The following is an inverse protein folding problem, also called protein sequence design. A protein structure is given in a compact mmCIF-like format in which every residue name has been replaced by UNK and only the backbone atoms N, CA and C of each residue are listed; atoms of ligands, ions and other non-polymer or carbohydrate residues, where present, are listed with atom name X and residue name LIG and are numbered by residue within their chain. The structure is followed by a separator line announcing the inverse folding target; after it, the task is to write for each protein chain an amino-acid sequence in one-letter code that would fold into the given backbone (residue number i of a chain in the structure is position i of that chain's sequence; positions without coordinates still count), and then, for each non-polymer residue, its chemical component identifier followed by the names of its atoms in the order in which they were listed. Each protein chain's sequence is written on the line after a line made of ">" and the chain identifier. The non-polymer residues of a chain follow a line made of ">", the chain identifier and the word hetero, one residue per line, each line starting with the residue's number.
data_IF_971941811668
#
_entry.id   IF_971941811668
#
_cell.length_a   1.000
_cell.length_b   1.000
_cell.length_c   1.000
_cell.angle_alpha   90.00
_cell.angle_beta   90.00
_cell.angle_gamma   90.00
#
_symmetry.space_group_name_H-M   'P 1'
#
loop_
_entity.id
_entity.type
_entity.pdbx_description
1 polymer ?
#
# COMPACT_ATOMS: atom_id res chain seq x y z
N UNK A 1 -32.42 28.55 -14.79
CA UNK A 1 -34.28 27.80 -14.61
C UNK A 1 -34.86 28.53 -15.71
N UNK A 2 -34.71 27.94 -16.40
CA UNK A 2 -35.83 28.28 -17.72
C UNK A 2 -35.54 27.36 -19.19
N UNK A 3 -36.34 26.28 -18.56
CA UNK A 3 -36.50 24.93 -19.45
C UNK A 3 -37.74 25.41 -20.00
N UNK A 4 -37.26 26.33 -21.30
CA UNK A 4 -38.73 26.33 -21.88
C UNK A 4 -39.29 25.18 -22.73
N UNK A 5 -39.92 24.33 -22.28
CA UNK A 5 -41.11 23.02 -22.60
C UNK A 5 -41.58 24.00 -24.29
N UNK A 6 -41.33 23.66 -24.98
CA UNK A 6 -41.67 24.53 -26.50
C UNK A 6 -41.83 23.77 -27.67
N UNK A 7 -41.99 22.63 -27.70
CA UNK A 7 -42.40 22.38 -28.57
C UNK A 7 -44.21 22.45 -29.41
N UNK A 8 -44.89 22.19 -28.46
CA UNK A 8 -46.05 22.33 -28.24
C UNK A 8 -46.92 23.52 -28.39
N UNK A 9 -46.56 24.70 -28.08
CA UNK A 9 -47.19 25.85 -27.35
C UNK A 9 -46.90 26.62 -28.86
N UNK A 10 -46.46 26.00 -30.14
CA UNK A 10 -46.13 27.24 -30.73
C UNK A 10 -47.03 27.26 -31.92
N UNK A 11 -47.48 25.83 -32.37
CA UNK A 11 -48.82 25.73 -33.59
C UNK A 11 -49.75 26.50 -33.42
N UNK A 12 -49.95 26.35 -31.84
CA UNK A 12 -51.52 27.22 -31.78
C UNK A 12 -51.66 28.91 -31.76
N UNK A 13 -50.58 30.10 -31.58
CA UNK A 13 -51.19 31.09 -31.75
C UNK A 13 -49.71 31.73 -32.54
N UNK A 14 -49.19 31.78 -33.77
CA UNK A 14 -48.66 31.62 -35.06
C UNK A 14 -48.76 31.12 -36.71
N UNK A 15 -49.44 31.59 -36.97
CA UNK A 15 -48.57 31.14 -39.07
C UNK A 15 -47.52 30.50 -39.12
N UNK A 16 -46.84 29.53 -38.51
CA UNK A 16 -45.69 28.85 -38.30
C UNK A 16 -45.77 26.92 -38.12
N UNK A 17 -45.01 26.55 -39.37
CA UNK A 17 -45.42 25.03 -39.00
C UNK A 17 -44.46 24.93 -38.08
N UNK A 18 -43.63 25.45 -37.61
CA UNK A 18 -42.74 24.74 -36.45
C UNK A 18 -42.14 25.94 -35.85
N UNK A 19 -41.48 25.82 -34.63
CA UNK A 19 -40.45 26.96 -33.76
C UNK A 19 -39.43 27.29 -34.73
N UNK A 20 -39.09 26.71 -35.51
CA UNK A 20 -37.52 26.80 -36.28
C UNK A 20 -38.09 27.88 -37.18
N UNK A 21 -39.15 28.29 -38.07
CA UNK A 21 -39.36 28.64 -39.06
C UNK A 21 -39.84 30.27 -38.19
N UNK A 22 -40.48 30.21 -37.19
CA UNK A 22 -40.50 31.66 -36.47
C UNK A 22 -39.29 31.82 -36.25
N UNK A 23 -37.57 31.40 -35.35
CA UNK A 23 -36.52 31.56 -35.72
C UNK A 23 -35.68 32.47 -36.63
N UNK A 24 -35.96 31.45 -37.67
CA UNK A 24 -35.46 31.90 -39.21
C UNK A 24 -35.41 33.28 -39.44
N UNK A 25 -37.03 33.53 -39.05
CA UNK A 25 -37.40 34.89 -39.84
C UNK A 25 -37.44 35.83 -38.97
N UNK A 26 -36.97 35.75 -38.12
CA UNK A 26 -36.38 37.13 -37.05
C UNK A 26 -35.23 37.22 -36.20
N UNK A 27 -33.95 36.07 -36.98
CA UNK A 27 -32.60 35.78 -36.38
C UNK A 27 -31.70 35.32 -37.63
N UNK A 28 -30.49 36.42 -37.87
CA UNK A 28 -29.90 35.84 -38.91
C UNK A 28 -29.35 34.77 -38.52
N UNK A 29 -29.52 33.25 -39.70
CA UNK A 29 -29.46 32.18 -39.62
C UNK A 29 -27.60 31.97 -39.79
N UNK A 30 -26.73 33.17 -39.31
CA UNK A 30 -25.43 32.25 -38.72
C UNK A 30 -25.51 33.06 -36.97
N UNK A 31 -26.24 33.43 -36.63
CA UNK A 31 -26.35 33.62 -35.21
C UNK A 31 -26.70 32.75 -34.27
N UNK A 32 -27.13 31.37 -35.01
CA UNK A 32 -27.64 30.01 -33.95
C UNK A 32 -27.15 28.66 -34.73
N UNK A 33 -27.34 27.84 -33.90
CA UNK A 33 -27.16 26.62 -34.88
C UNK A 33 -28.66 25.61 -33.93
N UNK A 34 -29.10 25.02 -35.13
CA UNK A 34 -30.00 24.16 -35.02
C UNK A 34 -29.79 23.01 -34.73
N UNK A 35 -29.93 22.03 -33.32
CA UNK A 35 -29.56 20.75 -32.88
C UNK A 35 -31.15 19.89 -32.92
N UNK A 36 -30.86 18.58 -32.15
CA UNK A 36 -31.88 17.71 -32.51
C UNK A 36 -32.82 18.48 -31.75
N UNK A 37 -32.75 18.21 -30.49
CA UNK A 37 -33.80 18.59 -29.31
C UNK A 37 -34.01 20.01 -29.41
N UNK A 38 -32.92 21.29 -29.80
CA UNK A 38 -33.32 22.46 -29.40
C UNK A 38 -32.26 23.08 -30.15
N UNK A 39 -32.22 24.70 -30.04
CA UNK A 39 -31.23 25.91 -30.71
C UNK A 39 -30.48 25.92 -29.97
N UNK A 40 -28.91 26.56 -30.10
CA UNK A 40 -28.11 26.92 -29.47
C UNK A 40 -28.03 28.23 -30.47
N UNK A 41 -26.88 29.72 -29.24
CA UNK A 41 -26.51 30.43 -30.22
C UNK A 41 -24.85 30.21 -30.13
N UNK A 42 -24.39 30.94 -31.45
CA UNK A 42 -23.23 30.44 -31.50
C UNK A 42 -22.12 30.57 -30.89
N UNK A 43 -21.94 31.50 -29.89
CA UNK A 43 -21.43 31.72 -28.82
C UNK A 43 -21.15 30.28 -27.74
N UNK A 44 -22.13 29.96 -27.35
CA UNK A 44 -22.31 28.63 -26.93
C UNK A 44 -21.45 27.23 -27.53
N UNK A 45 -22.04 27.49 -28.70
CA UNK A 45 -21.10 26.55 -29.48
C UNK A 45 -19.12 27.17 -29.60
N UNK A 46 -18.95 28.61 -29.89
CA UNK A 46 -18.18 29.00 -29.78
C UNK A 46 -16.95 28.57 -28.57
N UNK A 47 -17.83 29.23 -27.28
CA UNK A 47 -17.16 28.39 -26.15
C UNK A 47 -16.72 26.74 -25.80
N UNK A 48 -17.81 25.77 -26.57
CA UNK A 48 -17.03 24.54 -26.52
C UNK A 48 -15.94 24.60 -27.60
N UNK A 49 -15.85 25.50 -28.68
CA UNK A 49 -14.98 25.52 -29.59
C UNK A 49 -13.45 25.75 -28.94
N UNK A 50 -13.34 26.82 -28.01
CA UNK A 50 -11.99 27.15 -27.31
C UNK A 50 -11.64 26.43 -26.50
N UNK A 51 -12.26 25.98 -25.80
CA UNK A 51 -12.05 24.84 -24.64
C UNK A 51 -11.45 23.34 -25.64
N UNK A 52 -11.94 22.95 -26.87
CA UNK A 52 -11.76 22.11 -27.37
C UNK A 52 -10.18 22.64 -27.93
N UNK A 53 -9.84 23.82 -28.05
CA UNK A 53 -8.69 24.41 -28.98
C UNK A 53 -7.68 24.83 -27.81
N UNK A 54 -8.12 24.53 -26.94
CA UNK A 54 -6.81 25.40 -25.39
C UNK A 54 -6.65 24.28 -24.75
N UNK A 55 -7.75 22.42 -24.51
CA UNK A 55 -7.12 21.59 -24.57
C UNK A 55 -5.99 20.88 -24.31
N UNK A 56 -4.95 20.58 -23.45
CA UNK A 56 -3.69 20.01 -23.37
C UNK A 56 -3.96 18.42 -22.91
N UNK A 57 -5.07 17.75 -22.56
CA UNK A 57 -5.17 16.49 -21.90
C UNK A 57 -6.71 15.37 -22.60
N UNK A 58 -7.83 16.26 -21.73
CA UNK A 58 -8.83 15.85 -22.26
C UNK A 58 -10.04 16.96 -22.10
N UNK A 59 -11.39 17.43 -22.47
CA UNK A 59 -12.22 18.11 -22.39
C UNK A 59 -13.40 17.32 -22.58
N UNK A 60 -14.04 17.37 -21.02
CA UNK A 60 -15.22 17.18 -20.21
C UNK A 60 -16.32 18.47 -21.29
N UNK A 61 -17.01 17.81 -22.53
CA UNK A 61 -17.49 19.09 -23.78
C UNK A 61 -18.77 19.27 -22.79
N UNK A 62 -19.51 18.45 -21.47
CA UNK A 62 -20.00 18.42 -20.66
C UNK A 62 -20.40 19.98 -19.82
N UNK A 63 -19.30 20.08 -19.35
CA UNK A 63 -18.46 21.39 -18.24
C UNK A 63 -19.09 22.83 -18.48
N UNK A 64 -18.35 22.69 -20.39
CA UNK A 64 -18.71 23.94 -20.85
C UNK A 64 -20.05 23.91 -21.21
N UNK A 65 -20.95 23.03 -21.85
CA UNK A 65 -22.39 23.24 -22.17
C UNK A 65 -23.29 23.49 -20.90
N UNK A 66 -24.17 23.99 -21.71
CA UNK A 66 -25.88 24.07 -20.72
C UNK A 66 -25.95 22.66 -20.50
N UNK A 67 -26.38 22.08 -18.97
CA UNK A 67 -26.79 20.82 -18.84
C UNK A 67 -28.43 20.05 -19.22
N UNK A 68 -28.96 21.42 -20.11
CA UNK A 68 -30.42 21.34 -20.37
C UNK A 68 -30.13 20.64 -22.07
N UNK A 69 -28.67 20.25 -22.87
CA UNK A 69 -28.55 19.58 -23.38
C UNK A 69 -29.00 18.08 -23.33
N UNK A 70 -29.66 17.50 -24.80
CA UNK A 70 -29.70 16.00 -24.39
C UNK A 70 -28.02 15.47 -24.73
N UNK A 71 -27.74 14.55 -24.79
CA UNK A 71 -26.54 13.69 -25.20
C UNK A 71 -26.23 13.46 -26.58
N UNK A 72 -27.58 13.75 -27.96
CA UNK A 72 -27.35 13.83 -29.18
C UNK A 72 -26.99 15.17 -29.22
N UNK A 73 -27.76 16.21 -28.72
CA UNK A 73 -27.23 17.30 -29.03
C UNK A 73 -25.96 17.82 -28.59
N UNK A 74 -25.62 17.13 -27.65
CA UNK A 74 -23.62 17.42 -27.15
C UNK A 74 -22.93 17.20 -28.18
N UNK A 75 -23.61 15.82 -28.59
CA UNK A 75 -22.31 15.09 -29.42
C UNK A 75 -22.46 15.95 -31.16
N UNK A 76 -23.77 16.87 -31.46
CA UNK A 76 -24.06 17.11 -32.64
C UNK A 76 -22.98 18.58 -32.31
N UNK A 77 -23.11 19.27 -31.42
CA UNK A 77 -21.35 20.26 -30.85
C UNK A 77 -20.27 19.90 -30.99
N UNK A 78 -20.06 18.82 -30.98
CA UNK A 78 -18.90 18.42 -31.24
C UNK A 78 -18.43 17.87 -32.19
N UNK A 79 -19.39 17.56 -32.66
CA UNK A 79 -19.23 16.81 -34.34
C UNK A 79 -18.68 18.48 -35.01
N UNK A 80 -19.29 19.76 -35.50
CA UNK A 80 -19.54 20.68 -35.51
C UNK A 80 -18.46 21.75 -35.51
N UNK A 81 -17.59 21.20 -33.75
CA UNK A 81 -16.75 22.31 -33.28
C UNK A 81 -15.09 21.46 -34.09
N UNK A 82 -14.88 20.08 -34.15
CA UNK A 82 -14.37 19.10 -34.50
C UNK A 82 -14.04 19.36 -36.23
N UNK A 83 -15.25 19.36 -37.28
CA UNK A 83 -15.33 19.77 -38.25
C UNK A 83 -14.19 21.14 -38.87
N UNK A 84 -14.71 22.50 -37.34
CA UNK A 84 -13.91 23.65 -37.73
C UNK A 84 -12.74 23.32 -37.52
N UNK A 85 -12.45 22.34 -36.61
CA UNK A 85 -10.55 22.19 -35.68
C UNK A 85 -9.97 21.10 -36.95
N UNK A 86 -10.45 20.79 -37.37
CA UNK A 86 -10.23 19.58 -38.38
C UNK A 86 -8.32 20.21 -39.43
N UNK A 87 -9.26 21.12 -39.71
CA UNK A 87 -7.36 21.86 -40.25
C UNK A 87 -6.41 22.29 -39.31
N UNK A 88 -6.76 22.51 -38.00
CA UNK A 88 -5.49 22.74 -36.96
C UNK A 88 -5.39 21.82 -36.46
N UNK A 89 -6.08 21.13 -35.68
CA UNK A 89 -5.70 19.66 -34.71
C UNK A 89 -6.73 18.43 -34.58
N UNK A 90 -5.71 17.80 -34.54
CA UNK A 90 -6.23 15.97 -34.82
C UNK A 90 -7.28 16.21 -33.36
N UNK A 91 -8.25 15.68 -33.26
CA UNK A 91 -9.37 15.31 -31.75
C UNK A 91 -10.11 14.11 -31.96
N UNK A 92 -10.15 13.60 -30.59
CA UNK A 92 -10.33 11.98 -30.84
C UNK A 92 -11.86 12.39 -29.82
N UNK A 93 -12.98 12.02 -30.29
CA UNK A 93 -14.37 12.15 -29.60
C UNK A 93 -14.45 10.81 -29.09
N UNK A 94 -14.52 10.57 -27.86
CA UNK A 94 -14.68 9.88 -26.85
C UNK A 94 -16.35 9.19 -26.33
N UNK A 95 -16.64 8.37 -26.04
CA UNK A 95 -18.28 8.64 -25.56
C UNK A 95 -18.77 9.49 -24.26
N UNK A 96 -20.07 9.63 -24.47
CA UNK A 96 -20.52 10.21 -22.60
C UNK A 96 -20.02 11.81 -22.70
N UNK A 97 -19.13 12.64 -24.26
CA UNK A 97 -19.03 13.81 -24.39
C UNK A 97 -17.34 14.54 -24.05
N UNK A 98 -17.05 13.40 -23.80
CA UNK A 98 -15.75 13.29 -23.32
C UNK A 98 -14.55 13.51 -24.79
N UNK A 99 -13.62 14.33 -24.97
CA UNK A 99 -12.62 14.59 -26.11
C UNK A 99 -11.74 14.97 -25.84
N UNK A 100 -10.55 14.59 -26.45
CA UNK A 100 -8.85 13.98 -26.29
C UNK A 100 -8.00 14.30 -27.38
N UNK A 101 -6.75 14.51 -27.62
CA UNK A 101 -5.92 14.39 -29.11
C UNK A 101 -5.19 13.13 -28.92
N UNK A 102 -4.42 12.73 -29.99
CA UNK A 102 -3.28 11.59 -29.87
C UNK A 102 -2.43 12.15 -29.19
N UNK A 103 -2.10 13.29 -29.17
CA UNK A 103 -0.42 13.45 -28.40
C UNK A 103 -1.01 12.83 -27.01
N UNK A 104 -1.96 13.51 -26.37
CA UNK A 104 -1.92 13.27 -24.82
C UNK A 104 -2.19 11.30 -24.57
N UNK A 105 -2.97 10.89 -25.72
CA UNK A 105 -2.92 9.06 -25.53
C UNK A 105 -1.79 8.93 -25.88
N UNK A 106 -0.68 9.55 -26.69
CA UNK A 106 0.96 8.65 -26.85
C UNK A 106 1.15 8.97 -25.28
N UNK A 107 1.14 10.38 -25.09
CA UNK A 107 1.91 10.33 -23.89
C UNK A 107 1.69 9.86 -22.49
N UNK A 108 0.41 9.88 -22.56
CA UNK A 108 0.15 8.44 -21.81
C UNK A 108 0.46 7.15 -21.68
N UNK A 109 0.55 6.46 -22.92
CA UNK A 109 1.46 5.46 -23.13
C UNK A 109 2.72 5.23 -22.86
N UNK A 110 2.91 6.63 -22.97
CA UNK A 110 4.64 6.57 -22.63
C UNK A 110 5.13 7.35 -21.38
N UNK A 111 4.07 7.61 -20.35
CA UNK A 111 4.15 7.30 -19.03
C UNK A 111 4.24 6.36 -18.11
N UNK A 112 2.89 5.25 -18.93
CA UNK A 112 2.79 4.02 -18.41
C UNK A 112 4.21 3.29 -18.53
N UNK A 113 4.90 2.99 -19.29
CA UNK A 113 5.96 2.54 -19.64
C UNK A 113 6.47 2.22 -18.20
N UNK A 114 7.10 2.89 -16.75
CA UNK A 114 7.72 2.77 -15.82
C UNK A 114 6.66 1.66 -15.19
N UNK A 115 5.31 1.73 -15.23
CA UNK A 115 4.22 0.92 -14.36
C UNK A 115 4.16 -0.15 -15.28
N UNK A 116 4.54 -0.78 -16.74
CA UNK A 116 4.24 -1.92 -17.54
C UNK A 116 5.97 -2.81 -17.44
N UNK A 117 6.69 -1.78 -17.23
CA UNK A 117 7.86 -2.78 -16.84
C UNK A 117 7.93 -3.12 -15.98
N UNK A 118 7.66 -2.47 -14.32
CA UNK A 118 7.76 -3.30 -13.31
C UNK A 118 6.74 -4.09 -13.27
N UNK A 119 5.98 -4.31 -13.96
CA UNK A 119 4.73 -5.28 -13.93
C UNK A 119 5.51 -6.45 -14.75
N UNK A 120 6.32 -6.08 -15.73
CA UNK A 120 6.92 -7.33 -16.70
C UNK A 120 8.13 -8.20 -15.58
N UNK A 121 8.94 -7.26 -14.91
CA UNK A 121 9.61 -8.15 -14.01
C UNK A 121 9.61 -8.84 -13.13
N UNK A 122 7.85 -8.21 -12.50
CA UNK A 122 7.59 -9.57 -11.42
C UNK A 122 6.81 -10.53 -11.91
N UNK A 123 6.42 -10.46 -13.29
CA UNK A 123 5.61 -11.64 -13.64
C UNK A 123 6.92 -12.43 -14.12
N UNK A 124 8.20 -11.58 -14.93
CA UNK A 124 9.04 -12.90 -14.91
C UNK A 124 10.03 -13.26 -14.00
N UNK A 125 10.08 -12.56 -13.25
CA UNK A 125 10.65 -13.17 -11.50
C UNK A 125 9.58 -14.68 -10.69
N UNK A 126 8.37 -14.09 -11.51
CA UNK A 126 7.33 -15.38 -11.19
C UNK A 126 7.64 -16.56 -11.86
N UNK A 127 7.63 -16.44 -13.26
CA UNK A 127 7.45 -17.66 -14.54
C UNK A 127 9.01 -18.32 -14.37
N UNK A 128 10.14 -17.40 -13.82
CA UNK A 128 11.53 -18.58 -13.52
C UNK A 128 10.90 -19.93 -12.43
N UNK A 129 9.98 -19.19 -11.50
CA UNK A 129 9.56 -20.38 -10.72
C UNK A 129 8.81 -21.19 -11.01
N UNK A 130 7.96 -21.34 -12.13
CA UNK A 130 7.04 -22.25 -12.68
C UNK A 130 7.20 -22.36 -14.54
N UNK A 131 7.24 -23.63 -14.68
CA UNK A 131 7.27 -24.10 -16.22
C UNK A 131 6.76 -22.80 -17.32
N UNK A 132 7.58 -22.30 -18.19
CA UNK A 132 8.11 -21.19 -19.32
C UNK A 132 6.43 -21.80 -20.09
N UNK A 133 5.58 -21.28 -20.13
CA UNK A 133 4.43 -21.25 -21.16
C UNK A 133 4.64 -20.46 -22.16
N UNK A 134 5.13 -20.73 -23.25
CA UNK A 134 4.96 -19.85 -24.77
C UNK A 134 4.04 -19.36 -24.98
N UNK A 135 2.95 -18.10 -24.55
CA UNK A 135 1.80 -17.60 -24.17
C UNK A 135 2.20 -15.83 -24.30
N UNK A 136 1.33 -15.18 -25.57
CA UNK A 136 1.65 -13.77 -25.33
C UNK A 136 1.02 -13.34 -23.76
N UNK A 137 1.74 -12.38 -23.60
CA UNK A 137 1.70 -12.34 -21.91
C UNK A 137 0.39 -11.11 -22.33
N UNK A 138 -0.46 -11.26 -22.29
CA UNK A 138 -1.90 -9.90 -22.54
C UNK A 138 -2.19 -9.52 -21.42
N UNK A 139 -1.94 -8.10 -20.95
CA UNK A 139 -2.20 -7.84 -20.07
C UNK A 139 -3.61 -7.60 -19.85
N UNK A 140 -4.96 -8.01 -18.54
CA UNK A 140 -5.86 -7.69 -18.81
C UNK A 140 -6.57 -6.53 -18.64
N UNK A 141 -7.66 -6.08 -19.07
CA UNK A 141 -8.19 -4.85 -18.70
C UNK A 141 -8.36 -3.84 -17.09
N UNK A 142 -8.53 -4.96 -16.19
CA UNK A 142 -8.42 -4.48 -14.56
C UNK A 142 -6.64 -3.76 -15.11
N UNK A 143 -6.12 -4.60 -15.37
CA UNK A 143 -4.58 -4.27 -15.25
C UNK A 143 -3.84 -2.57 -16.29
N UNK A 144 -4.30 -2.57 -17.17
CA UNK A 144 -4.50 -1.51 -17.81
C UNK A 144 -4.82 -0.20 -17.45
N UNK A 145 -6.52 -0.26 -17.01
CA UNK A 145 -7.01 0.55 -16.50
C UNK A 145 -6.10 1.26 -15.20
N UNK A 146 -5.51 0.21 -14.23
CA UNK A 146 -4.54 0.74 -12.83
C UNK A 146 -2.57 0.71 -13.76
N UNK A 147 -2.66 0.49 -14.97
CA UNK A 147 -1.43 1.65 -15.71
C UNK A 147 -1.68 2.92 -15.73
N UNK A 148 -3.37 3.35 -15.78
CA UNK A 148 -3.23 4.73 -16.54
C UNK A 148 -3.95 5.43 -15.02
N UNK A 149 -4.48 4.50 -14.25
CA UNK A 149 -4.21 5.35 -12.65
C UNK A 149 -3.00 5.37 -11.87
N UNK A 150 -2.17 4.74 -12.45
CA UNK A 150 -0.74 5.02 -11.52
C UNK A 150 0.09 6.42 -11.83
N UNK A 151 -0.54 6.70 -13.28
CA UNK A 151 0.06 8.01 -13.45
C UNK A 151 -0.75 8.84 -13.97
N UNK A 152 -2.06 9.33 -12.77
CA UNK A 152 -3.02 9.67 -12.60
C UNK A 152 -4.38 10.40 -13.44
N UNK A 153 -4.32 9.18 -14.29
CA UNK A 153 -5.44 9.44 -15.01
C UNK A 153 -6.70 8.76 -14.68
N UNK A 154 -7.89 9.51 -14.91
CA UNK A 154 -9.01 9.72 -13.52
C UNK A 154 -9.81 8.15 -14.26
N UNK A 155 -10.52 7.43 -13.63
CA UNK A 155 -10.93 5.73 -13.69
C UNK A 155 -11.87 6.06 -15.16
N UNK A 156 -12.67 7.16 -14.86
CA UNK A 156 -13.94 7.29 -15.90
C UNK A 156 -13.06 7.81 -17.36
N UNK A 157 -12.14 8.24 -17.31
CA UNK A 157 -11.55 8.59 -18.64
C UNK A 157 -10.33 7.22 -19.46
N UNK A 158 -9.84 6.89 -18.15
CA UNK A 158 -9.48 5.12 -18.28
C UNK A 158 -10.27 3.98 -19.16
N UNK A 159 -11.51 4.27 -18.54
CA UNK A 159 -12.23 3.46 -19.45
C UNK A 159 -12.84 3.95 -20.50
N UNK A 160 -12.92 5.14 -21.05
CA UNK A 160 -13.58 5.60 -22.25
C UNK A 160 -11.87 5.76 -23.48
N UNK A 161 -10.79 5.79 -22.85
CA UNK A 161 -9.66 5.89 -23.78
C UNK A 161 -8.90 3.87 -24.17
N UNK A 162 -9.43 3.41 -22.79
CA UNK A 162 -9.30 1.44 -22.92
C UNK A 162 -9.35 1.45 -24.50
N UNK A 163 -10.23 1.37 -24.82
CA UNK A 163 -10.00 0.86 -26.93
C UNK A 163 -8.78 1.32 -27.70
N UNK A 164 -8.58 2.35 -27.25
CA UNK A 164 -7.52 3.09 -28.24
C UNK A 164 -6.40 2.81 -27.58
N UNK A 165 -5.72 2.67 -26.01
CA UNK A 165 -4.48 2.01 -25.61
C UNK A 165 -4.03 0.71 -25.09
N UNK A 166 -5.12 0.14 -25.38
CA UNK A 166 -5.33 -1.59 -25.28
C UNK A 166 -4.42 -1.96 -25.99
N UNK A 167 -3.89 -1.76 -27.40
CA UNK A 167 -3.50 -2.93 -28.37
C UNK A 167 -2.09 -2.16 -27.94
N UNK A 168 -1.58 -0.49 -28.05
CA UNK A 168 -0.38 -0.24 -27.77
C UNK A 168 0.50 -0.40 -26.38
N UNK A 169 -0.08 -0.81 -25.20
CA UNK A 169 0.45 -1.17 -24.22
C UNK A 169 0.54 -2.75 -23.83
N UNK A 170 -0.41 -3.62 -24.60
CA UNK A 170 0.13 -5.22 -24.62
C UNK A 170 0.63 -5.34 -25.52
N UNK A 171 1.53 -4.18 -26.80
CA UNK A 171 2.51 -4.53 -27.52
C UNK A 171 3.84 -3.74 -27.01
N UNK A 172 3.40 -3.08 -26.35
CA UNK A 172 5.33 -2.55 -25.69
C UNK A 172 5.03 -3.51 -24.43
N UNK A 173 4.07 -4.28 -23.70
CA UNK A 173 4.38 -5.21 -22.62
C UNK A 173 4.79 -6.31 -22.55
N UNK A 174 4.69 -6.81 -23.93
CA UNK A 174 5.09 -8.21 -24.73
C UNK A 174 6.49 -7.70 -24.80
N UNK A 175 6.75 -6.62 -25.83
CA UNK A 175 8.06 -6.58 -25.85
C UNK A 175 9.07 -6.32 -24.75
N UNK A 176 8.24 -5.75 -23.68
CA UNK A 176 9.40 -5.88 -22.63
C UNK A 176 9.33 -7.47 -21.93
N UNK A 177 8.48 -8.12 -21.95
CA UNK A 177 8.37 -9.36 -21.76
C UNK A 177 9.55 -10.55 -22.62
N UNK A 178 9.70 -10.13 -23.49
CA UNK A 178 10.72 -10.87 -24.90
C UNK A 178 12.00 -10.12 -24.41
N UNK A 179 12.37 -9.14 -23.88
CA UNK A 179 13.61 -8.21 -23.71
C UNK A 179 14.64 -9.21 -22.47
N UNK A 180 15.85 -9.91 -23.09
CA UNK A 180 16.80 -10.59 -22.26
C UNK A 180 17.05 -9.88 -20.88
N UNK A 181 17.33 -10.49 -20.10
CA UNK A 181 17.77 -9.66 -18.94
C UNK A 181 19.02 -8.98 -18.46
N UNK A 182 19.72 -8.30 -19.51
CA UNK A 182 20.79 -7.99 -19.27
C UNK A 182 21.10 -6.93 -19.89
N UNK A 183 19.88 -5.99 -20.80
CA UNK A 183 19.57 -5.31 -21.01
C UNK A 183 19.11 -3.96 -19.92
N UNK A 184 19.14 -4.09 -18.85
CA UNK A 184 18.22 -3.77 -17.63
C UNK A 184 19.11 -2.34 -17.08
N UNK A 185 18.09 -0.98 -17.93
CA UNK A 185 18.40 0.07 -16.87
C UNK A 185 17.93 -0.35 -15.38
N UNK A 186 18.34 -0.41 -14.42
CA UNK A 186 17.88 -0.24 -12.71
C UNK A 186 16.80 0.92 -12.88
N UNK A 187 15.92 0.98 -12.35
CA UNK A 187 14.70 2.00 -12.55
C UNK A 187 14.26 1.26 -11.32
N UNK A 188 14.53 1.92 -10.27
CA UNK A 188 14.22 1.77 -8.71
C UNK A 188 12.77 2.14 -9.10
N UNK A 189 12.10 1.17 -8.25
CA UNK A 189 10.43 1.94 -8.27
C UNK A 189 9.94 3.05 -7.42
N UNK A 190 9.47 3.56 -7.01
CA UNK A 190 9.53 4.75 -5.48
C UNK A 190 10.26 4.24 -4.83
N UNK A 191 11.41 5.76 -4.68
CA UNK A 191 12.18 5.46 -3.74
C UNK A 191 12.18 5.24 -2.33
N UNK A 192 10.99 6.30 -1.58
CA UNK A 192 10.12 6.05 -0.61
C UNK A 192 9.45 5.00 -0.25
N UNK A 193 8.86 4.34 -1.27
CA UNK A 193 8.40 2.79 -1.12
C UNK A 193 9.11 1.99 -0.90
N UNK A 194 10.67 2.16 -1.62
CA UNK A 194 11.50 0.95 -1.58
C UNK A 194 12.41 0.95 -0.32
N UNK A 195 12.45 2.26 -0.14
CA UNK A 195 13.27 2.72 1.35
C UNK A 195 12.32 2.32 2.56
N UNK A 196 11.44 2.39 2.62
CA UNK A 196 10.24 2.19 4.09
C UNK A 196 10.01 0.56 3.41
N UNK A 197 9.66 0.12 2.41
CA UNK A 197 10.07 -1.85 2.58
C UNK A 197 10.82 -2.17 2.95
N UNK A 198 12.20 -1.67 2.41
CA UNK A 198 13.77 -2.46 3.37
C UNK A 198 13.54 -2.29 4.24
N UNK A 199 13.26 -1.00 5.10
CA UNK A 199 13.22 -0.82 6.62
C UNK A 199 12.25 -2.16 7.44
N UNK A 200 11.15 -1.88 7.01
CA UNK A 200 9.93 -2.53 7.69
C UNK A 200 10.63 -4.36 7.57
N UNK A 201 11.41 -5.02 6.08
CA UNK A 201 11.56 -5.81 6.01
C UNK A 201 13.08 -5.94 7.31
N UNK A 202 13.82 -5.26 7.46
CA UNK A 202 14.45 -5.28 8.69
C UNK A 202 14.51 -5.58 9.56
N UNK A 203 13.28 -4.81 9.77
CA UNK A 203 12.64 -5.20 11.67
C UNK A 203 12.21 -6.01 11.38
N UNK A 204 11.25 -6.61 10.41
CA UNK A 204 10.94 -8.50 10.52
C UNK A 204 11.68 -9.42 11.04
N UNK A 205 13.35 -9.14 9.92
CA UNK A 205 14.05 -9.88 10.44
C UNK A 205 14.58 -10.01 11.53
N UNK A 206 14.82 -8.81 12.44
CA UNK A 206 15.68 -8.38 14.24
C UNK A 206 14.35 -9.04 14.87
N UNK A 207 13.34 -9.16 14.84
CA UNK A 207 11.93 -9.11 15.44
C UNK A 207 11.81 -10.96 15.00
N UNK A 208 11.78 -11.66 14.13
CA UNK A 208 11.52 -12.81 14.20
C UNK A 208 12.69 -13.38 14.75
N UNK A 209 13.87 -12.78 15.07
CA UNK A 209 15.30 -13.42 16.03
C UNK A 209 14.69 -13.42 17.40
N UNK A 210 14.23 -12.17 17.73
CA UNK A 210 13.77 -11.70 18.70
C UNK A 210 13.07 -12.73 19.90
N UNK A 211 11.65 -12.85 18.65
CA UNK A 211 10.51 -13.70 18.94
C UNK A 211 11.11 -15.16 19.35
N UNK A 212 11.68 -15.54 18.28
CA UNK A 212 12.25 -16.79 18.11
C UNK A 212 12.97 -17.52 20.01
N UNK A 213 14.19 -16.39 20.01
CA UNK A 213 14.92 -16.80 20.87
C UNK A 213 14.13 -16.51 22.77
N UNK A 214 13.36 -15.60 22.56
CA UNK A 214 12.15 -15.13 23.12
C UNK A 214 11.71 -16.07 24.16
N UNK A 215 10.90 -17.00 22.83
CA UNK A 215 10.26 -18.20 23.16
C UNK A 215 10.50 -19.64 23.75
N UNK A 216 12.17 -19.48 22.96
CA UNK A 216 12.97 -20.59 23.78
C UNK A 216 12.93 -20.70 24.59
N UNK A 217 13.77 -19.14 24.87
CA UNK A 217 14.14 -19.38 26.86
C UNK A 217 12.60 -18.94 27.60
N UNK A 218 11.87 -18.69 27.18
CA UNK A 218 10.74 -19.14 28.11
C UNK A 218 10.14 -20.50 28.35
N UNK A 219 10.76 -21.48 27.14
CA UNK A 219 10.03 -22.79 27.21
C UNK A 219 11.30 -23.24 28.40
N UNK A 220 12.28 -22.89 28.68
CA UNK A 220 13.02 -22.97 29.80
C UNK A 220 12.92 -22.77 31.76
N UNK A 221 11.58 -22.29 31.70
CA UNK A 221 11.14 -21.85 33.04
C UNK A 221 10.27 -22.95 33.37
N UNK A 222 10.46 -23.14 34.53
CA UNK A 222 10.21 -24.50 35.13
C UNK A 222 9.00 -24.16 35.84
N UNK A 223 8.49 -22.62 36.03
CA UNK A 223 7.42 -22.62 37.31
C UNK A 223 5.94 -22.20 35.81
N UNK A 224 5.17 -22.71 35.86
CA UNK A 224 3.98 -22.78 35.16
C UNK A 224 3.50 -21.34 34.86
N UNK A 225 3.02 -20.59 36.16
CA UNK A 225 2.67 -19.72 36.28
C UNK A 225 3.44 -18.36 35.55
N UNK A 226 4.54 -18.89 35.83
CA UNK A 226 5.66 -17.34 35.29
C UNK A 226 5.76 -17.43 33.74
N UNK A 227 5.77 -18.62 33.27
CA UNK A 227 5.99 -19.26 31.97
C UNK A 227 4.86 -18.44 30.98
N UNK A 228 3.48 -19.29 31.61
CA UNK A 228 1.82 -18.26 31.07
C UNK A 228 1.98 -17.25 31.13
N UNK A 229 2.88 -16.22 32.02
CA UNK A 229 2.78 -15.13 31.88
C UNK A 229 3.84 -13.90 30.97
N UNK A 230 4.86 -14.65 30.90
CA UNK A 230 6.45 -14.54 30.07
C UNK A 230 5.36 -15.01 28.07
N UNK A 231 4.63 -15.74 28.21
CA UNK A 231 3.82 -16.30 26.96
C UNK A 231 2.87 -15.08 26.19
N UNK A 232 1.91 -15.28 27.80
CA UNK A 232 1.21 -14.10 27.46
C UNK A 232 1.55 -12.44 27.35
N UNK A 233 2.88 -11.99 27.52
CA UNK A 233 3.62 -11.12 27.08
C UNK A 233 4.06 -11.29 26.03
N UNK A 234 4.92 -12.33 25.66
CA UNK A 234 5.81 -12.08 23.85
C UNK A 234 4.06 -11.82 22.97
N UNK A 235 3.15 -12.63 23.44
CA UNK A 235 2.14 -12.46 22.55
C UNK A 235 1.36 -11.16 21.93
N UNK A 236 1.26 -10.54 23.00
CA UNK A 236 0.83 -9.46 23.15
C UNK A 236 1.58 -8.01 22.76
N UNK A 237 2.94 -8.42 22.62
CA UNK A 237 3.81 -7.36 22.29
C UNK A 237 4.41 -7.97 21.51
N UNK A 238 5.76 -8.66 21.54
CA UNK A 238 6.37 -8.72 20.15
C UNK A 238 5.52 -9.25 19.23
N UNK A 239 4.79 -10.11 19.04
CA UNK A 239 4.20 -10.83 18.33
C UNK A 239 3.03 -9.79 17.33
N UNK A 240 2.36 -9.00 18.43
CA UNK A 240 1.75 -7.80 17.89
C UNK A 240 2.31 -6.85 16.62
N UNK A 241 3.13 -6.45 17.42
CA UNK A 241 4.15 -5.63 16.95
C UNK A 241 4.69 -5.96 15.27
N UNK A 242 4.87 -7.57 15.32
CA UNK A 242 5.52 -7.94 14.00
C UNK A 242 4.38 -8.41 13.33
N UNK A 243 3.22 -8.72 13.89
CA UNK A 243 1.97 -8.49 12.80
C UNK A 243 1.48 -7.03 12.15
N UNK A 244 1.97 -6.07 12.73
CA UNK A 244 1.32 -4.61 12.58
C UNK A 244 3.13 -4.46 11.34
N UNK A 245 3.93 -4.67 11.71
CA UNK A 245 5.20 -4.17 10.84
C UNK A 245 4.67 -5.24 9.40
N UNK A 246 4.20 -6.52 9.60
CA UNK A 246 4.26 -7.42 8.30
C UNK A 246 2.81 -6.91 7.58
N UNK A 247 1.76 -6.23 8.31
CA UNK A 247 0.70 -4.93 7.33
C UNK A 247 1.54 -4.22 6.88
N UNK A 248 2.17 -3.33 7.28
CA UNK A 248 3.14 -2.20 6.45
C UNK A 248 4.02 -2.82 5.50
N UNK A 249 4.61 -4.27 5.65
CA UNK A 249 5.52 -4.70 4.31
C UNK A 249 4.21 -4.92 3.45
N UNK A 250 3.39 -5.62 3.91
CA UNK A 250 2.36 -6.18 2.86
C UNK A 250 1.99 -5.07 2.12
N UNK A 251 1.98 -4.20 2.50
CA UNK A 251 1.36 -2.79 1.77
C UNK A 251 2.26 -2.26 0.77
N UNK A 252 3.30 -2.12 1.69
CA UNK A 252 4.31 -1.33 0.76
C UNK A 252 4.76 -2.52 -0.60
N UNK A 253 5.09 -3.87 -0.42
CA UNK A 253 5.45 -4.44 -1.18
C UNK A 253 4.36 -4.31 -2.42
N UNK A 254 2.50 -3.94 -2.19
CA UNK A 254 2.09 -4.25 -2.93
C UNK A 254 1.74 -2.69 -3.42
N UNK A 255 2.33 -1.85 -3.51
CA UNK A 255 2.15 -0.43 -3.85
C UNK A 255 3.35 -0.07 -4.88
N UNK A 256 3.01 0.48 -5.97
CA UNK A 256 4.05 0.96 -6.46
C UNK A 256 4.25 2.65 -6.29
N UNK A 257 3.70 3.26 -5.88
CA UNK A 257 3.96 5.26 -5.45
C UNK A 257 3.66 5.36 -4.26
N UNK A 258 4.32 6.19 -3.27
CA UNK A 258 3.55 6.58 -1.82
C UNK A 258 2.10 7.37 -2.52
N UNK A 259 1.90 8.23 -3.42
CA UNK A 259 0.60 8.12 -3.64
C UNK A 259 -0.63 6.81 -3.68
N UNK A 260 -0.05 5.85 -4.40
CA UNK A 260 -1.07 4.65 -3.77
C UNK A 260 -1.16 4.07 -2.27
N UNK A 261 -0.23 4.40 -1.77
CA UNK A 261 0.04 4.11 -0.05
C UNK A 261 -1.02 5.19 0.84
N UNK A 262 -0.88 6.54 0.14
CA UNK A 262 -1.71 7.44 0.41
C UNK A 262 -3.63 7.31 -0.37
N UNK A 263 -3.90 6.68 -0.97
CA UNK A 263 -5.17 6.69 -1.72
C UNK A 263 -5.79 5.64 -1.15
N UNK A 264 -4.96 4.23 -0.48
CA UNK A 264 -5.35 3.02 0.31
C UNK A 264 -6.19 3.71 1.21
N UNK A 265 -7.66 4.12 0.75
CA UNK A 265 -8.20 4.63 1.78
C UNK A 265 -8.90 3.54 3.23
N UNK A 266 -8.29 2.08 2.72
CA UNK A 266 -8.11 1.00 3.76
C UNK A 266 -7.30 1.03 4.73
N UNK A 267 -6.18 2.49 4.64
CA UNK A 267 -5.32 2.53 5.82
C UNK A 267 -5.51 3.45 7.17
N UNK A 268 -5.77 3.24 7.89
CA UNK A 268 -5.97 4.06 9.38
C UNK A 268 -4.38 4.36 9.84
N UNK A 269 -3.33 4.66 8.88
CA UNK A 269 -2.15 4.72 8.94
C UNK A 269 -1.61 6.19 7.75
N UNK A 270 -1.44 6.67 8.31
CA UNK A 270 -0.91 8.13 7.23
C UNK A 270 0.73 7.49 6.68
N UNK A 271 1.39 8.19 5.43
CA UNK A 271 2.64 7.76 4.95
C UNK A 271 3.73 8.36 5.93
N UNK A 272 3.09 9.60 7.13
CA UNK A 272 4.29 10.83 7.68
C UNK A 272 4.03 9.55 9.05
N UNK A 273 2.96 8.63 9.40
CA UNK A 273 3.09 7.60 10.43
C UNK A 273 4.38 6.72 10.01
N UNK A 274 3.91 6.11 8.93
CA UNK A 274 4.77 4.92 8.50
C UNK A 274 6.53 5.78 8.66
N UNK A 275 6.63 6.99 8.13
CA UNK A 275 8.21 7.29 7.76
C UNK A 275 8.61 7.66 9.75
N UNK A 276 8.10 7.89 10.02
CA UNK A 276 8.41 8.87 11.65
C UNK A 276 8.58 7.77 12.46
N UNK A 277 7.34 6.61 12.08
CA UNK A 277 7.36 5.53 13.24
C UNK A 277 6.62 5.82 14.31
N UNK A 278 5.50 6.83 14.28
CA UNK A 278 4.68 7.40 14.98
C UNK A 278 4.33 6.47 15.99
N UNK A 279 3.14 5.60 15.33
CA UNK A 279 2.70 4.71 15.91
C UNK A 279 3.27 3.83 16.41
N UNK A 280 3.38 3.79 17.94
CA UNK A 280 4.23 3.14 19.13
C UNK A 280 3.16 2.29 19.55
N UNK A 281 2.07 2.82 20.31
CA UNK A 281 1.06 2.21 20.73
C UNK A 281 0.31 0.46 20.41
N UNK A 282 0.33 0.00 21.36
CA UNK A 282 -0.51 -0.98 21.26
C UNK A 282 -1.61 -1.26 20.85
N UNK A 283 -2.88 -0.09 21.09
CA UNK A 283 -3.79 -0.27 20.80
C UNK A 283 -3.87 0.50 19.23
N UNK A 284 -3.61 1.26 19.10
CA UNK A 284 -2.99 1.89 17.58
C UNK A 284 -2.86 0.99 16.48
N UNK A 285 -1.55 0.08 16.87
CA UNK A 285 -1.31 -1.10 16.15
C UNK A 285 -2.26 -1.97 16.10
N UNK A 286 -3.24 -2.49 16.84
CA UNK A 286 -4.09 -3.04 16.64
C UNK A 286 -5.36 -2.82 16.03
N UNK A 287 -5.97 -1.54 15.85
CA UNK A 287 -6.55 -0.83 15.65
C UNK A 287 -6.61 -0.72 13.97
N UNK A 288 -4.88 -0.89 13.30
CA UNK A 288 -4.50 -0.70 12.24
C UNK A 288 -4.53 -1.92 11.40
N UNK A 289 -3.97 -3.21 12.40
CA UNK A 289 -4.55 -4.68 11.94
C UNK A 289 -5.69 -4.93 11.53
N UNK A 290 -6.45 -4.37 12.51
CA UNK A 290 -8.54 -4.42 12.23
C UNK A 290 -9.08 -3.75 11.12
N UNK A 291 -8.08 -3.09 10.67
CA UNK A 291 -8.53 -2.35 9.86
C UNK A 291 -8.36 -2.75 8.52
N UNK A 292 -7.15 -2.93 8.41
CA UNK A 292 -6.85 -3.76 7.31
C UNK A 292 -7.43 -5.16 7.23
N UNK A 293 -7.09 -6.03 7.73
CA UNK A 293 -8.10 -7.27 8.27
C UNK A 293 -9.83 -6.90 7.40
N UNK A 294 -10.71 -5.85 8.17
CA UNK A 294 -11.67 -5.13 7.78
C UNK A 294 -12.10 -4.90 6.56
N UNK A 295 -11.02 -4.11 5.68
CA UNK A 295 -11.05 -3.34 4.37
C UNK A 295 -10.59 -4.06 3.39
N UNK A 296 -10.49 -5.38 4.05
CA UNK A 296 -9.56 -6.10 2.92
C UNK A 296 -10.77 -6.43 1.22
N UNK A 297 -10.15 -5.75 0.69
CA UNK A 297 -10.07 -5.77 -0.53
C UNK A 297 -9.33 -7.11 -1.51
N UNK A 298 -9.86 -8.16 -2.41
CA UNK A 298 -9.41 -9.65 -2.33
C UNK A 298 -8.15 -9.43 -3.17
N UNK A 299 -7.41 -8.53 -3.09
CA UNK A 299 -6.07 -8.22 -3.30
C UNK A 299 -5.19 -9.01 -2.30
N UNK A 300 -5.36 -8.85 -1.07
CA UNK A 300 -4.26 -9.13 -0.07
C UNK A 300 -5.07 -10.58 0.86
N UNK A 301 -5.54 -11.41 0.31
CA UNK A 301 -6.64 -12.87 1.17
C UNK A 301 -5.17 -13.58 0.57
N UNK A 302 -3.94 -13.80 0.18
CA UNK A 302 -3.13 -14.67 0.38
C UNK A 302 -1.74 -14.56 0.91
N UNK A 303 -2.21 -13.10 1.61
CA UNK A 303 -0.90 -12.90 2.40
C UNK A 303 -0.68 -13.16 4.05
N UNK A 304 -1.57 -14.03 4.42
CA UNK A 304 -1.39 -14.87 5.19
C UNK A 304 -1.32 -13.98 6.71
N UNK A 305 -1.57 -13.13 6.59
CA UNK A 305 -2.10 -11.71 8.16
C UNK A 305 -3.41 -12.53 8.88
N UNK A 306 -4.20 -13.08 8.12
CA UNK A 306 -5.91 -13.83 8.79
C UNK A 306 -5.12 -14.86 9.46
N UNK A 307 -4.17 -15.74 9.19
CA UNK A 307 -3.64 -17.16 9.55
C UNK A 307 -3.18 -16.68 11.00
N UNK A 308 -1.80 -15.38 10.38
CA UNK A 308 -1.37 -14.95 11.79
C UNK A 308 -2.58 -14.84 12.72
N UNK A 309 -3.31 -13.63 12.46
CA UNK A 309 -4.20 -13.17 13.66
C UNK A 309 -5.03 -13.91 14.35
N UNK A 310 -5.22 -15.26 13.60
CA UNK A 310 -6.23 -16.13 13.85
C UNK A 310 -5.56 -17.18 14.76
N UNK A 311 -4.33 -17.03 14.77
CA UNK A 311 -3.07 -18.13 15.72
C UNK A 311 -3.10 -17.44 16.79
N UNK A 312 -2.63 -16.17 16.98
CA UNK A 312 -2.52 -14.98 17.59
C UNK A 312 -3.63 -15.12 19.01
N UNK A 313 -5.14 -14.67 18.29
CA UNK A 313 -6.01 -14.67 18.76
C UNK A 313 -6.54 -15.98 20.17
N UNK A 314 -6.34 -16.95 19.03
CA UNK A 314 -6.44 -18.36 19.89
C UNK A 314 -5.32 -18.87 20.53
N UNK A 315 -3.91 -17.96 21.05
CA UNK A 315 -2.98 -18.23 21.62
C UNK A 315 -1.82 -19.63 21.11
N UNK A 316 -2.18 -19.50 19.84
CA UNK A 316 -1.33 -21.13 19.66
C UNK A 316 0.08 -20.61 19.02
N UNK A 317 0.92 -20.02 20.06
CA UNK A 317 2.38 -19.42 19.87
C UNK A 317 3.45 -20.21 19.29
N UNK A 318 3.32 -21.74 19.77
CA UNK A 318 4.02 -22.51 19.21
C UNK A 318 3.62 -23.08 17.79
N UNK A 319 2.81 -23.24 17.04
CA UNK A 319 1.83 -22.94 15.89
C UNK A 319 2.52 -21.89 15.03
N UNK A 320 2.71 -20.35 15.39
CA UNK A 320 3.03 -19.25 15.08
C UNK A 320 4.77 -19.58 14.49
N UNK A 321 5.58 -19.33 15.50
CA UNK A 321 6.23 -19.64 15.90
C UNK A 321 7.18 -20.99 14.66
N UNK A 322 6.32 -22.34 14.18
CA UNK A 322 7.20 -23.27 13.69
C UNK A 322 6.41 -22.61 12.61
N UNK A 323 5.22 -22.07 11.84
CA UNK A 323 4.92 -21.97 10.29
C UNK A 323 5.33 -20.55 10.00
N UNK A 324 5.39 -19.94 10.63
CA UNK A 324 5.75 -18.50 10.20
C UNK A 324 6.94 -18.09 10.61
N UNK A 325 8.03 -18.33 11.53
CA UNK A 325 9.09 -18.17 11.82
C UNK A 325 10.47 -18.79 11.64
N UNK A 326 9.63 -20.18 11.35
CA UNK A 326 10.84 -21.23 11.07
C UNK A 326 10.75 -22.21 9.34
N UNK A 327 9.43 -22.04 9.07
CA UNK A 327 8.81 -22.46 8.02
C UNK A 327 8.80 -21.78 6.84
N UNK A 328 9.01 -20.36 6.95
CA UNK A 328 8.40 -19.13 6.93
C UNK A 328 8.13 -18.99 5.68
N UNK A 329 6.32 -19.95 6.00
CA UNK A 329 5.36 -20.37 4.72
C UNK A 329 4.99 -19.19 4.00
N UNK A 330 5.18 -17.92 3.99
CA UNK A 330 4.86 -16.55 3.65
C UNK A 330 6.37 -16.03 2.98
N UNK A 331 7.42 -16.82 2.80
CA UNK A 331 8.70 -16.54 1.94
C UNK A 331 9.03 -15.21 2.51
N UNK A 332 9.18 -14.88 3.68
CA UNK A 332 9.25 -13.72 3.76
C UNK A 332 10.70 -13.30 3.43
N UNK A 333 11.13 -14.16 4.38
CA UNK A 333 12.64 -14.17 5.10
C UNK A 333 13.72 -14.95 4.19
N UNK A 334 13.43 -15.35 2.54
CA UNK A 334 14.02 -15.80 1.67
C UNK A 334 15.40 -15.10 0.92
N UNK A 335 16.48 -15.51 1.75
CA UNK A 335 17.95 -14.31 1.75
C UNK A 335 18.50 -14.65 3.33
N UNK A 336 17.36 -14.74 4.25
CA UNK A 336 17.93 -14.31 5.55
C UNK A 336 18.61 -16.15 6.15
N UNK A 337 20.03 -15.94 6.69
CA UNK A 337 20.18 -17.25 7.57
C UNK A 337 19.23 -18.09 8.26
N UNK A 338 19.01 -19.27 8.29
CA UNK A 338 18.12 -19.94 9.19
C UNK A 338 18.37 -19.90 10.83
N UNK A 339 17.25 -19.51 11.41
CA UNK A 339 17.28 -18.68 12.83
C UNK A 339 17.85 -20.02 13.67
N UNK A 340 17.43 -21.15 13.37
CA UNK A 340 17.28 -22.18 14.52
C UNK A 340 18.98 -23.29 14.56
N UNK A 341 20.01 -22.53 13.63
CA UNK A 341 20.82 -23.36 13.53
C UNK A 341 21.54 -22.71 14.51
N UNK A 342 22.56 -23.89 15.15
CA UNK A 342 23.16 -23.66 16.91
C UNK A 342 24.86 -22.06 16.12
N UNK A 343 25.17 -22.36 14.99
CA UNK A 343 25.65 -20.90 14.24
C UNK A 343 24.74 -19.09 14.86
N UNK A 344 23.27 -19.37 14.18
CA UNK A 344 22.89 -18.34 15.36
C UNK A 344 22.82 -18.05 16.31
N UNK A 345 22.33 -18.98 17.08
CA UNK A 345 22.44 -19.03 18.85
C UNK A 345 23.38 -18.23 18.64
N UNK A 346 24.38 -18.77 18.74
CA UNK A 346 26.06 -18.39 19.47
C UNK A 346 26.16 -16.46 18.92
N UNK A 347 26.09 -16.11 17.66
CA UNK A 347 25.96 -14.95 16.78
C UNK A 347 25.24 -13.89 17.94
N UNK A 348 23.63 -14.34 17.96
CA UNK A 348 22.61 -13.68 18.61
C UNK A 348 23.37 -13.76 20.46
N UNK A 349 23.48 -14.66 20.93
CA UNK A 349 24.28 -14.37 22.43
C UNK A 349 24.96 -13.41 22.54
N UNK A 350 25.97 -13.13 21.40
CA UNK A 350 27.60 -12.79 21.48
C UNK A 350 26.56 -11.29 21.40
N UNK A 351 25.80 -11.35 20.49
CA UNK A 351 25.34 -9.47 20.35
C UNK A 351 24.11 -9.30 21.15
N UNK A 352 23.65 -9.94 21.74
CA UNK A 352 22.92 -9.65 23.29
C UNK A 352 23.50 -8.98 24.30
N UNK A 353 24.26 -9.78 24.46
CA UNK A 353 25.56 -9.93 25.64
C UNK A 353 26.11 -8.43 25.49
N UNK A 354 26.86 -7.78 24.53
CA UNK A 354 27.45 -6.87 23.86
C UNK A 354 26.60 -5.79 24.32
N UNK A 355 25.24 -6.12 23.66
CA UNK A 355 24.41 -4.73 23.97
C UNK A 355 24.13 -4.26 25.15
N UNK A 356 23.34 -5.74 26.13
CA UNK A 356 22.93 -5.39 27.55
C UNK A 356 24.44 -5.06 28.40
N UNK A 357 25.46 -5.37 28.22
CA UNK A 357 26.28 -5.08 29.03
C UNK A 357 26.71 -3.75 28.32
N UNK A 358 27.02 -3.25 27.54
CA UNK A 358 27.11 -1.34 27.27
C UNK A 358 26.03 -0.56 27.86
N UNK A 359 24.85 -1.16 27.64
CA UNK A 359 23.61 -0.74 27.89
C UNK A 359 24.16 -0.22 29.43
N UNK A 360 24.16 -1.39 30.38
CA UNK A 360 24.84 -1.45 31.85
C UNK A 360 25.99 -0.23 31.87
N UNK A 361 27.08 -0.26 31.12
CA UNK A 361 27.97 0.40 31.56
C UNK A 361 27.78 1.86 31.26
N UNK A 362 26.52 2.12 30.63
CA UNK A 362 25.90 3.37 30.23
C UNK A 362 25.15 4.02 31.12
N UNK A 363 25.02 3.33 32.29
CA UNK A 363 23.62 3.73 32.86
C UNK A 363 24.55 4.10 34.47
N UNK A 364 24.23 5.12 34.57
CA UNK A 364 24.46 6.33 35.82
C UNK A 364 24.24 5.33 37.27
N UNK A 365 24.88 5.11 38.08
CA UNK A 365 24.35 4.36 39.09
C UNK A 365 23.96 5.78 40.16
N UNK A 366 22.58 5.29 40.31
CA UNK A 366 21.63 6.19 41.22
C UNK A 366 20.24 5.40 41.96
N UNK A 367 19.61 5.71 42.72
CA UNK A 367 18.33 5.32 43.39
C UNK A 367 17.48 5.04 41.96
N UNK A 368 16.95 5.91 41.62
CA UNK A 368 16.11 6.07 39.94
C UNK A 368 16.60 5.23 39.22
N UNK A 369 17.80 4.58 38.78
CA UNK A 369 18.25 3.64 38.05
C UNK A 369 18.04 2.03 38.17
N UNK A 370 18.38 2.03 39.94
CA UNK A 370 18.34 0.72 40.33
C UNK A 370 17.67 -0.63 39.58
N UNK A 371 16.10 -0.09 39.56
CA UNK A 371 15.61 -1.19 39.21
C UNK A 371 16.16 -1.38 37.67
N UNK A 372 16.66 -0.63 37.10
CA UNK A 372 17.23 -1.10 35.27
C UNK A 372 18.11 -2.06 35.28
N UNK A 373 19.23 -0.94 36.32
CA UNK A 373 20.41 -2.17 36.60
C UNK A 373 20.33 -3.27 36.88
N UNK A 374 18.76 -3.91 37.87
CA UNK A 374 19.03 -5.10 38.71
C UNK A 374 17.84 -6.20 37.02
N UNK A 375 17.68 -5.04 36.08
CA UNK A 375 17.05 -5.33 34.94
C UNK A 375 17.97 -6.15 34.13
N UNK A 376 19.21 -5.62 33.92
CA UNK A 376 20.28 -6.14 32.74
C UNK A 376 20.94 -6.89 33.70
N UNK A 377 20.78 -7.13 34.94
CA UNK A 377 21.93 -7.86 35.38
C UNK A 377 21.15 -9.16 35.10
N UNK A 378 19.95 -8.69 35.53
CA UNK A 378 18.77 -9.96 35.54
C UNK A 378 19.07 -10.92 34.38
N UNK A 379 18.69 -10.25 33.47
CA UNK A 379 19.39 -10.98 31.73
C UNK A 379 20.35 -11.23 31.36
N UNK A 380 21.57 -10.63 31.57
CA UNK A 380 22.82 -10.92 31.97
C UNK A 380 22.89 -12.80 32.45
N UNK A 381 22.84 -12.41 33.83
CA UNK A 381 23.09 -13.69 34.19
C UNK A 381 21.97 -14.52 33.85
N UNK A 382 20.91 -14.70 33.46
CA UNK A 382 20.18 -15.38 32.44
C UNK A 382 20.46 -15.36 31.45
N UNK A 383 21.00 -15.41 30.35
CA UNK A 383 21.73 -15.21 29.59
C UNK A 383 23.16 -16.21 29.78
N UNK A 384 24.21 -15.77 30.78
CA UNK A 384 25.30 -16.33 31.19
C UNK A 384 24.92 -18.21 31.10
N UNK A 385 23.99 -18.29 31.84
CA UNK A 385 23.33 -19.82 32.44
C UNK A 385 22.73 -20.41 31.85
N UNK A 386 21.72 -19.93 30.77
CA UNK A 386 21.15 -20.41 29.89
C UNK A 386 21.47 -20.73 28.03
N UNK A 387 22.16 -19.95 27.97
CA UNK A 387 22.96 -19.28 26.53
C UNK A 387 21.80 -19.41 25.75
N UNK A 388 20.92 -18.23 26.30
CA UNK A 388 19.37 -18.15 25.03
C UNK A 388 19.40 -16.60 25.68
N UNK A 389 19.15 -15.36 24.76
CA UNK A 389 18.69 -14.18 25.18
C UNK A 389 17.51 -14.06 25.80
N UNK A 390 16.97 -13.66 26.71
CA UNK A 390 15.25 -13.28 27.39
C UNK A 390 15.31 -11.86 26.94
N UNK A 391 13.94 -11.45 25.51
CA UNK A 391 13.75 -9.89 25.58
C UNK A 391 12.57 -9.42 26.41
N UNK A 392 12.51 -9.57 27.70
CA UNK A 392 11.16 -8.84 28.47
C UNK A 392 11.47 -8.01 29.30
N UNK A 393 10.23 -6.92 29.95
CA UNK A 393 10.47 -5.88 30.60
C UNK A 393 10.64 -6.38 32.16
N UNK A 394 11.47 -5.31 32.76
CA UNK A 394 11.71 -5.32 34.25
C UNK A 394 10.92 -5.75 34.97
N UNK A 395 9.47 -6.18 34.90
CA UNK A 395 8.50 -6.47 35.77
C UNK A 395 8.51 -8.37 36.17
N UNK A 396 9.29 -8.51 35.40
CA UNK A 396 9.56 -10.28 35.09
C UNK A 396 11.21 -10.45 35.69
N UNK A 397 11.63 -9.61 36.42
CA UNK A 397 12.80 -9.46 37.17
C UNK A 397 12.22 -10.75 37.96
N UNK A 398 11.15 -10.70 39.30
CA UNK A 398 11.31 -11.53 40.20
C UNK A 398 11.08 -13.06 39.41
N UNK A 399 10.63 -13.12 38.49
CA UNK A 399 10.52 -14.94 38.12
C UNK A 399 11.58 -15.04 37.18
N UNK A 400 12.71 -14.49 36.40
CA UNK A 400 14.09 -14.43 35.84
C UNK A 400 14.74 -14.99 37.32
N UNK A 401 14.71 -13.78 38.45
CA UNK A 401 15.73 -14.38 39.42
C UNK A 401 14.96 -15.77 40.39
N UNK A 402 14.10 -15.82 40.58
CA UNK A 402 13.36 -17.54 40.86
C UNK A 402 14.03 -19.14 40.08
N UNK A 403 13.60 -18.21 38.69
CA UNK A 403 14.13 -19.43 37.72
C UNK A 403 15.80 -19.78 37.73
N UNK A 404 16.84 -18.61 38.41
CA UNK A 404 17.77 -18.72 38.78
C UNK A 404 18.42 -18.90 39.94
N UNK A 405 17.73 -19.16 40.70
CA UNK A 405 18.27 -19.12 42.59
C UNK A 405 19.11 -20.18 42.59
N UNK A 406 18.88 -21.79 41.94
CA UNK A 406 19.63 -22.82 41.86
C UNK A 406 20.84 -22.46 41.17
N UNK A 407 21.43 -22.01 40.43
CA UNK A 407 22.10 -21.42 39.70
C UNK A 407 23.56 -20.62 39.76
N UNK A 408 22.90 -19.51 40.63
CA UNK A 408 23.63 -18.76 41.14
C UNK A 408 24.82 -18.75 42.24
N UNK A 409 26.24 -18.32 41.92
CA UNK A 409 26.82 -18.28 42.71
C UNK A 409 26.77 -18.00 44.37
N UNK A 410 27.22 -18.01 45.33
CA UNK A 410 27.47 -17.16 46.83
C UNK A 410 27.09 -15.75 46.54
N UNK A 411 28.26 -15.56 45.62
CA UNK A 411 28.52 -14.38 45.84
C UNK A 411 27.50 -13.39 44.57
N UNK A 412 26.51 -14.33 43.99
CA UNK A 412 25.79 -13.56 42.74
C UNK A 412 24.66 -13.02 43.49
N UNK A 413 24.04 -14.37 44.51
CA UNK A 413 22.82 -14.51 45.24
C UNK A 413 23.32 -13.47 46.64
N UNK A 414 24.35 -13.33 47.05
CA UNK A 414 24.40 -12.32 48.00
C UNK A 414 24.10 -10.71 47.18
N UNK A 415 24.76 -10.52 46.07
CA UNK A 415 24.22 -8.96 45.02
C UNK A 415 23.31 -9.33 44.76
N UNK A 416 22.56 -10.05 43.91
CA UNK A 416 21.28 -10.04 43.56
C UNK A 416 20.44 -9.27 45.14
N UNK A 417 20.25 -10.69 46.14
CA UNK A 417 19.77 -10.34 47.19
C UNK A 417 19.51 -9.07 48.17
N UNK A 418 20.64 -8.18 48.07
CA UNK A 418 20.98 -6.75 48.56
C UNK A 418 20.09 -5.77 48.03
N UNK A 419 20.00 -6.16 45.99
CA UNK A 419 19.50 -5.41 45.74
C UNK A 419 17.92 -5.53 45.17
N UNK A 420 17.41 -6.27 46.01
CA UNK A 420 16.21 -6.91 46.34
C UNK A 420 15.56 -6.73 47.44
N UNK A 421 15.99 -6.42 48.41
CA UNK A 421 15.46 -6.17 49.61
C UNK A 421 15.36 -4.63 50.08
N UNK A 422 16.38 -4.09 49.34
CA UNK A 422 15.88 -2.21 49.31
C UNK A 422 14.42 -2.17 47.86
N UNK A 423 13.98 -3.13 47.92
CA UNK A 423 12.77 -2.29 47.48
C UNK A 423 11.39 -2.88 48.52
N UNK A 424 11.70 -3.29 49.85
CA UNK A 424 10.45 -3.55 50.72
C UNK A 424 10.71 -2.84 51.92
N UNK A 425 11.41 -1.84 51.81
CA UNK A 425 10.97 -1.17 52.76
C UNK A 425 11.10 0.36 52.16
#
# INVERSE_FOLDING_TARGET
>A
MCSIQGFDTAENLYIFNNAVDLIKDNYDPNSYYVLHSCIIKTHIKDSAKDALQSMTDYCDVNDVLPNTLTLEDVNKVIDLCVQELASTRKIIILEGGYVTTPEYIQSLIEECQHYLYSLAQRQKQKDHKGQARNNKHRLQEPAIIKALEAINCPYHLAEKILPLVRKPLNDRFDEMMQTPYTAQIKMDGDSWVVKQKSREYQTLVSMRSSIYFNYKAICLFKDETGRRSLEKYLLKNQCTEFLYHFVLYIILDQSYSRAEVEQSTSLCISTEDITKQSITDIKQQRSVIAYFIRENDHKYDKTGVLEIEGLLKKKKLASFIDMFLLQDQQRLFQGSPSIDKEHATRQTNKMVYEQLYKQLEQTIISEETAPQILHLVSLLLFLKYHQLPLYVSGKFVPIILNQLEHKLTEEEQALVGRAHANKTT
#
